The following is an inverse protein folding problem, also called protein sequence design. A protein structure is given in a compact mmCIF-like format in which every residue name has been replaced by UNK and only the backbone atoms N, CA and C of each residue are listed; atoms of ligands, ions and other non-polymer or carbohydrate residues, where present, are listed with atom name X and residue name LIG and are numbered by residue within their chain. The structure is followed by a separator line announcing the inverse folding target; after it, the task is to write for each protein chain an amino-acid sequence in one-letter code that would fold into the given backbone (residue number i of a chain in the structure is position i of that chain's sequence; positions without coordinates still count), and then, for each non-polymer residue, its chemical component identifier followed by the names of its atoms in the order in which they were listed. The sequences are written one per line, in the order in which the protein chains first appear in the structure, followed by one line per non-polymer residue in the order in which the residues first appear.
data_IF_995840007096
#
_entry.id   IF_995840007096
#
_cell.length_a   1.000
_cell.length_b   1.000
_cell.length_c   1.000
_cell.angle_alpha   90.00
_cell.angle_beta   90.00
_cell.angle_gamma   90.00
#
_symmetry.space_group_name_H-M   'P 1'
#
loop_
_entity.id
_entity.type
_entity.pdbx_description
1 polymer ?
#
# COMPACT_ATOMS: atom_id res chain seq x y z
N UNK A 1 21.99 1.45 -0.29
CA UNK A 1 21.02 2.07 1.13
C UNK A 1 19.59 1.77 1.65
N UNK A 2 19.77 0.98 2.60
CA UNK A 2 18.52 0.24 2.62
C UNK A 2 17.42 1.42 3.06
N UNK A 3 16.54 1.39 2.93
CA UNK A 3 15.05 2.69 3.69
C UNK A 3 15.88 4.11 2.66
N UNK A 4 15.87 4.29 1.78
CA UNK A 4 16.04 5.14 0.56
C UNK A 4 15.38 4.81 -0.94
N UNK A 5 14.66 5.04 -1.32
CA UNK A 5 13.86 4.63 -2.35
C UNK A 5 12.57 5.45 -2.47
N UNK A 6 12.54 5.51 -4.31
CA UNK A 6 11.41 6.13 -4.70
C UNK A 6 10.74 5.58 -5.64
N UNK A 7 9.51 5.43 -6.17
CA UNK A 7 8.96 4.81 -7.17
C UNK A 7 7.46 5.34 -7.44
N UNK A 8 7.87 6.21 -8.98
CA UNK A 8 6.53 6.29 -9.55
C UNK A 8 5.96 5.42 -10.55
N UNK A 9 4.41 5.47 -10.28
CA UNK A 9 3.55 4.27 -11.12
C UNK A 9 3.15 5.00 -12.12
N UNK A 10 3.28 5.20 -13.18
CA UNK A 10 2.72 5.82 -14.04
C UNK A 10 1.67 4.67 -14.70
N UNK A 11 1.52 3.60 -14.67
CA UNK A 11 0.17 2.60 -15.04
C UNK A 11 0.82 1.48 -13.66
N UNK A 12 -0.44 0.86 -13.57
CA UNK A 12 -0.82 -0.32 -12.22
C UNK A 12 -1.51 -1.76 -13.21
N UNK A 13 -0.76 -2.72 -12.92
CA UNK A 13 -1.46 -4.40 -13.75
C UNK A 13 -2.95 -4.37 -12.44
N UNK A 14 -3.91 -4.02 -13.24
CA UNK A 14 -4.97 -4.82 -13.15
C UNK A 14 -5.14 -6.40 -13.55
N UNK A 15 -5.33 -7.50 -12.74
CA UNK A 15 -5.90 -8.48 -13.15
C UNK A 15 -7.46 -8.64 -12.57
N UNK A 16 -8.31 -9.56 -13.15
CA UNK A 16 -9.79 -9.02 -13.21
C UNK A 16 -10.08 -11.03 -12.27
N UNK A 17 -9.75 -11.83 -12.04
CA UNK A 17 -9.98 -13.09 -11.46
C UNK A 17 -8.80 -13.45 -10.20
N UNK A 18 -8.94 -12.83 -9.56
CA UNK A 18 -10.22 -12.21 -9.05
C UNK A 18 -9.42 -10.59 -9.27
N UNK A 19 -10.74 -9.23 -8.91
CA UNK A 19 -9.87 -8.29 -9.76
C UNK A 19 -8.89 -7.55 -8.24
N UNK A 20 -7.82 -7.39 -8.79
CA UNK A 20 -7.07 -6.57 -8.20
C UNK A 20 -5.72 -5.73 -8.57
N UNK A 21 -5.03 -5.05 -8.02
CA UNK A 21 -4.40 -4.11 -8.70
C UNK A 21 -2.68 -5.01 -8.04
N UNK A 22 -1.75 -5.68 -8.60
CA UNK A 22 -0.34 -5.73 -9.33
C UNK A 22 0.00 -4.46 -8.20
N UNK A 23 1.08 -4.70 -6.93
CA UNK A 23 1.76 -3.75 -6.26
C UNK A 23 2.86 -3.60 -6.29
N UNK A 24 3.84 -5.13 -7.01
CA UNK A 24 5.09 -5.21 -7.71
C UNK A 24 5.44 -4.03 -8.64
N UNK A 25 6.46 -3.52 -9.01
CA UNK A 25 7.44 -3.00 -10.16
C UNK A 25 7.12 -3.69 -11.58
N UNK A 26 6.73 -2.70 -12.15
CA UNK A 26 6.07 -2.81 -14.08
C UNK A 26 7.32 -1.86 -14.66
N UNK A 27 7.42 -2.47 -16.03
CA UNK A 27 8.14 -1.60 -16.96
C UNK A 27 7.38 -0.23 -16.97
N UNK A 28 6.95 0.49 -16.59
CA UNK A 28 6.12 1.73 -16.77
C UNK A 28 6.20 2.14 -15.33
N UNK A 29 7.06 1.93 -14.41
CA UNK A 29 7.31 2.37 -13.41
C UNK A 29 8.47 3.70 -13.09
N UNK A 30 8.74 4.65 -12.73
CA UNK A 30 10.48 5.62 -12.70
C UNK A 30 10.69 5.61 -11.57
N UNK A 31 11.98 4.42 -10.93
CA UNK A 31 12.23 4.44 -9.65
C UNK A 31 13.69 5.34 -9.08
N UNK A 32 14.22 5.89 -8.41
CA UNK A 32 14.95 6.57 -7.77
C UNK A 32 15.85 5.82 -6.67
N UNK A 33 16.90 5.39 -6.67
CA UNK A 33 17.21 4.37 -5.34
C UNK A 33 16.87 3.03 -5.23
N UNK A 34 16.67 2.98 -4.08
CA UNK A 34 15.86 1.28 -4.41
C UNK A 34 14.25 1.59 -4.56
N UNK A 35 13.79 0.35 -5.10
CA UNK A 35 12.90 0.78 -6.10
C UNK A 35 11.89 0.31 -4.68
N UNK A 36 10.47 1.03 -5.06
CA UNK A 36 9.68 0.71 -3.77
C UNK A 36 8.16 -0.36 -4.44
N UNK A 37 7.55 -1.21 -3.77
CA UNK A 37 6.14 -0.85 -4.45
C UNK A 37 4.59 -0.36 -4.17
N UNK A 38 3.84 -0.45 -5.00
CA UNK A 38 2.95 0.42 -5.15
C UNK A 38 2.14 0.51 -3.78
N UNK A 39 1.53 1.89 -3.06
CA UNK A 39 1.08 1.67 -1.68
C UNK A 39 1.57 0.72 -0.50
N UNK A 40 3.20 0.94 -0.55
CA UNK A 40 4.08 0.49 0.39
C UNK A 40 4.91 1.51 0.87
N UNK A 41 5.52 1.34 1.82
CA UNK A 41 6.61 2.74 2.63
C UNK A 41 7.63 1.85 3.27
N UNK A 42 8.66 2.29 3.23
CA UNK A 42 9.75 1.72 4.20
C UNK A 42 10.58 2.99 4.69
N UNK A 43 11.15 3.47 5.96
CA UNK A 43 12.15 3.91 6.45
C UNK A 43 12.96 3.48 7.63
N UNK A 44 14.36 3.83 7.37
CA UNK A 44 15.12 3.48 8.68
C UNK A 44 15.76 4.61 9.42
N UNK A 45 14.94 6.13 9.39
CA UNK A 45 15.21 7.29 10.19
C UNK A 45 15.16 6.84 11.70
N UNK A 46 14.31 5.90 12.12
CA UNK A 46 13.99 6.31 14.00
C UNK A 46 15.11 4.61 13.96
N UNK A 47 15.98 5.25 15.23
CA UNK A 47 16.31 4.23 15.65
C UNK A 47 15.25 3.34 16.67
N UNK A 48 15.97 3.08 17.91
CA UNK A 48 15.30 2.22 18.61
C UNK A 48 14.09 2.76 19.66
N UNK A 49 14.05 3.64 19.02
CA UNK A 49 12.85 4.44 19.59
C UNK A 49 11.60 5.28 18.50
N UNK A 50 11.58 4.10 17.51
CA UNK A 50 10.41 4.16 16.22
C UNK A 50 9.15 4.91 16.90
N UNK A 51 8.65 4.79 18.06
CA UNK A 51 7.43 4.89 18.96
C UNK A 51 7.57 6.83 18.85
N UNK A 52 9.11 7.04 19.12
CA UNK A 52 8.99 8.83 19.18
C UNK A 52 9.61 9.62 18.03
N UNK A 53 10.05 8.83 17.49
CA UNK A 53 10.99 10.15 16.28
C UNK A 53 9.72 10.21 14.95
N UNK A 54 8.56 9.39 14.95
CA UNK A 54 7.79 9.27 13.95
C UNK A 54 8.55 8.58 12.91
N UNK A 55 8.41 8.57 11.25
CA UNK A 55 8.71 7.43 10.45
C UNK A 55 8.15 8.30 9.08
N UNK A 56 9.39 8.69 8.20
CA UNK A 56 9.22 9.38 7.02
C UNK A 56 9.06 8.54 5.48
N UNK A 57 8.64 7.32 5.81
CA UNK A 57 8.40 6.94 4.73
C UNK A 57 6.61 6.75 4.71
N UNK A 58 6.55 7.52 2.95
CA UNK A 58 5.49 7.88 2.55
C UNK A 58 5.05 6.98 1.38
N UNK A 59 3.67 6.61 0.80
CA UNK A 59 2.96 5.91 0.22
C UNK A 59 1.81 6.88 -0.43
N UNK A 60 1.62 7.22 -1.68
CA UNK A 60 0.18 7.50 -2.57
C UNK A 60 -0.42 6.32 -2.72
N UNK A 61 -1.86 5.71 -2.99
CA UNK A 61 -2.85 5.12 -3.87
C UNK A 61 -3.47 6.28 -4.13
N UNK A 62 -3.35 6.55 -5.70
CA UNK A 62 -4.50 7.35 -6.40
C UNK A 62 -5.17 6.51 -7.62
N UNK A 63 -6.39 6.15 -7.18
CA UNK A 63 -7.11 5.88 -8.84
C UNK A 63 -8.27 6.89 -9.07
N UNK A 64 -8.16 8.10 -8.43
CA UNK A 64 -9.12 8.83 -9.04
C UNK A 64 -9.37 8.92 -10.80
N UNK A 65 -10.48 9.37 -11.29
CA UNK A 65 -10.97 9.39 -12.55
C UNK A 65 -10.66 8.17 -13.44
N UNK A 66 -10.50 7.13 -12.30
CA UNK A 66 -10.43 5.58 -13.63
C UNK A 66 -11.52 4.70 -12.93
N UNK A 67 -12.34 5.06 -11.95
CA UNK A 67 -13.32 3.79 -12.06
C UNK A 67 -13.36 3.07 -10.64
N UNK A 68 -12.06 2.86 -10.78
CA UNK A 68 -11.31 2.27 -9.51
C UNK A 68 -11.69 2.91 -8.35
N UNK A 69 -12.08 1.52 -7.18
CA UNK A 69 -11.66 2.03 -5.86
C UNK A 69 -11.20 0.92 -4.95
N UNK A 70 -10.30 1.63 -3.76
CA UNK A 70 -9.75 0.26 -2.97
C UNK A 70 -10.82 -0.02 -2.16
N UNK A 71 -10.88 -1.75 -1.84
CA UNK A 71 -11.80 -2.37 -0.92
C UNK A 71 -11.49 -1.90 0.18
N UNK A 72 -12.56 -1.21 1.03
CA UNK A 72 -12.64 -0.99 2.55
C UNK A 72 -11.81 -2.08 3.50
N UNK A 73 -12.16 -2.92 3.40
CA UNK A 73 -11.67 -4.40 4.11
C UNK A 73 -9.56 -4.24 3.83
N UNK A 74 -9.16 -3.77 2.92
CA UNK A 74 -7.78 -3.54 2.74
C UNK A 74 -6.90 -2.60 3.77
N UNK A 75 -6.38 -3.14 4.53
CA UNK A 75 -5.51 -2.54 5.43
C UNK A 75 -4.26 -2.76 5.58
N UNK A 76 -2.87 -2.49 6.21
CA UNK A 76 -1.57 -2.40 6.00
C UNK A 76 -1.33 -3.40 7.43
N UNK A 77 0.02 -3.86 7.47
CA UNK A 77 0.68 -4.65 8.48
C UNK A 77 1.58 -3.77 8.25
N UNK A 78 2.49 -3.81 9.49
CA UNK A 78 4.29 -3.75 9.64
C UNK A 78 4.87 -4.62 9.10
N UNK A 79 6.16 -4.10 8.15
CA UNK A 79 7.66 -5.48 8.41
C UNK A 79 8.69 -4.57 8.92
N UNK A 80 9.51 -5.44 8.64
CA UNK A 80 10.68 -5.09 9.16
C UNK A 80 11.22 -4.95 10.38
N UNK A 81 12.62 -4.32 11.08
CA UNK A 81 12.73 -4.51 12.24
C UNK A 81 11.98 -3.11 12.64
N UNK A 82 11.68 -3.39 14.23
CA UNK A 82 10.13 -2.05 14.79
C UNK A 82 9.63 -1.00 13.95
N UNK A 83 9.35 -2.13 12.90
CA UNK A 83 8.07 -1.29 11.61
C UNK A 83 6.58 -0.66 12.41
N UNK A 84 6.56 0.83 12.04
CA UNK A 84 5.80 1.47 12.97
C UNK A 84 4.58 2.03 11.52
N UNK A 85 3.52 2.37 11.68
CA UNK A 85 2.67 2.60 11.27
C UNK A 85 2.18 4.21 11.69
N UNK A 86 2.15 5.23 11.29
CA UNK A 86 1.99 6.31 11.77
C UNK A 86 0.38 6.78 11.95
N UNK A 87 0.37 6.89 10.65
CA UNK A 87 -1.06 7.21 9.82
C UNK A 87 -1.38 6.67 8.58
N UNK A 88 -2.49 6.06 8.39
CA UNK A 88 -3.03 5.53 6.86
C UNK A 88 -4.57 6.20 6.90
N UNK A 89 -4.70 7.47 6.15
CA UNK A 89 -6.03 8.11 5.07
C UNK A 89 -6.50 7.85 4.14
N UNK A 90 -8.23 7.95 4.28
CA UNK A 90 -8.60 7.31 2.59
C UNK A 90 -9.54 8.06 2.66
N UNK A 91 -9.91 8.76 1.53
CA UNK A 91 -10.88 9.42 1.01
C UNK A 91 -12.18 8.67 0.81
N UNK A 92 -13.11 9.62 1.37
CA UNK A 92 -14.43 8.68 1.26
C UNK A 92 -15.06 7.62 0.13
N UNK A 93 -14.37 8.37 -1.13
CA UNK A 93 -14.74 7.14 -2.57
C UNK A 93 -13.80 6.00 -2.16
N UNK A 94 -12.37 5.86 -1.36
CA UNK A 94 -11.52 5.35 -1.32
C UNK A 94 -10.89 4.98 -2.75
N UNK A 95 -10.98 6.09 -3.45
CA UNK A 95 -10.02 6.33 -4.34
C UNK A 95 -8.77 7.05 -4.02
N UNK A 96 -8.61 7.56 -2.78
CA UNK A 96 -7.04 7.98 -2.63
C UNK A 96 -6.82 7.60 -1.24
N UNK A 97 -5.94 7.29 -1.08
CA UNK A 97 -5.41 6.69 -0.20
C UNK A 97 -3.75 7.43 0.32
N UNK A 98 -3.46 7.80 1.24
CA UNK A 98 -1.99 8.28 1.93
C UNK A 98 -1.71 7.88 3.19
N UNK A 99 -0.53 6.84 3.44
CA UNK A 99 -0.01 6.86 4.49
C UNK A 99 1.25 6.77 5.18
N UNK A 100 1.78 6.98 5.89
CA UNK A 100 3.46 7.12 6.61
C UNK A 100 3.83 5.40 7.37
N UNK A 101 4.59 5.02 7.06
CA UNK A 101 5.30 4.02 7.58
C UNK A 101 6.88 4.06 7.97
N UNK A 102 7.35 3.46 8.34
CA UNK A 102 9.00 2.74 8.59
C UNK A 102 8.99 2.69 10.13
N UNK A 103 10.66 3.11 10.82
CA UNK A 103 10.34 2.64 12.12
C UNK A 103 12.19 2.23 11.89
N UNK A 104 12.47 0.79 12.43
CA UNK A 104 13.80 1.15 12.45
C UNK A 104 14.56 0.14 11.29
N UNK A 105 14.46 0.22 10.38
CA UNK A 105 14.40 -0.04 8.85
C UNK A 105 12.84 -1.23 8.56
N UNK A 106 12.06 -0.63 9.13
CA UNK A 106 11.11 -1.47 9.24
C UNK A 106 10.05 -0.40 8.01
N UNK A 107 9.09 -0.90 7.90
CA UNK A 107 8.17 -0.60 6.60
C UNK A 107 6.04 -1.34 7.05
N UNK A 108 6.07 -0.73 6.07
CA UNK A 108 4.23 -1.28 6.10
C UNK A 108 3.95 -1.78 4.94
N UNK A 109 2.95 -2.35 4.17
CA UNK A 109 2.23 -3.12 3.12
C UNK A 109 0.83 -3.42 3.14
N UNK A 110 0.41 -3.54 2.22
CA UNK A 110 -1.27 -3.46 2.02
C UNK A 110 -1.26 -5.07 2.32
N UNK A 111 -2.88 -5.08 3.26
CA UNK A 111 -2.84 -6.44 3.50
C UNK A 111 -4.28 -6.79 3.34
N UNK A 112 -5.04 -7.83 3.11
CA UNK A 112 -5.95 -7.98 2.80
C UNK A 112 -6.68 -8.68 3.78
N UNK A 113 -7.65 -7.79 4.84
CA UNK A 113 -8.53 -8.78 6.05
C UNK A 113 -9.72 -9.25 4.87
N UNK A 114 -9.85 -10.56 4.69
CA UNK A 114 -10.78 -11.36 4.21
C UNK A 114 -10.54 -12.28 5.21
N UNK A 115 -12.14 -11.65 6.01
CA UNK A 115 -12.57 -13.24 7.23
C UNK A 115 -13.47 -14.37 6.24
N UNK A 116 -11.97 -14.94 5.66
CA UNK A 116 -13.23 -16.50 4.81
C UNK A 116 -13.08 -17.65 5.77
N UNK A 117 -14.03 -17.64 6.20
CA UNK A 117 -14.81 -19.40 6.88
C UNK A 117 -13.75 -19.94 7.49
N UNK A 118 -12.74 -19.39 8.29
CA UNK A 118 -11.76 -20.21 9.21
C UNK A 118 -10.71 -21.22 8.26
N UNK A 119 -10.73 -20.40 6.82
CA UNK A 119 -9.37 -20.85 6.21
C UNK A 119 -8.49 -20.09 6.27
N UNK A 120 -7.05 -20.41 6.74
CA UNK A 120 -5.64 -19.38 6.52
C UNK A 120 -5.31 -18.30 5.82
N UNK A 121 -5.45 -17.07 6.24
CA UNK A 121 -5.46 -15.88 5.19
C UNK A 121 -4.50 -16.35 4.19
N UNK A 122 -4.55 -16.65 2.82
CA UNK A 122 -3.58 -16.47 2.02
C UNK A 122 -3.19 -15.00 1.99
N UNK A 123 -1.99 -14.73 2.36
CA UNK A 123 -1.08 -13.49 2.70
C UNK A 123 -0.95 -13.03 1.37
N UNK A 124 -1.76 -11.97 0.67
CA UNK A 124 -1.90 -11.24 -0.37
C UNK A 124 -1.66 -9.74 -0.14
N UNK A 125 -0.12 -9.35 -1.04
CA UNK A 125 -0.29 -7.72 -0.82
C UNK A 125 -0.65 -7.07 -2.24
N UNK A 126 -1.64 -7.85 -2.94
CA UNK A 126 -2.03 -7.22 -3.89
C UNK A 126 -3.37 -6.01 -3.56
N UNK A 127 -3.63 -5.10 -4.13
CA UNK A 127 -4.50 -4.00 -3.39
C UNK A 127 -5.45 -4.62 -4.48
N UNK A 128 -7.18 -5.13 -3.73
CA UNK A 128 -8.36 -5.69 -4.04
C UNK A 128 -8.99 -4.29 -4.48
N UNK A 129 -9.88 -4.15 -5.54
CA UNK A 129 -10.68 -3.12 -6.28
C UNK A 129 -12.26 -3.36 -5.88
N UNK A 130 -13.00 -2.29 -6.18
CA UNK A 130 -14.13 -2.54 -6.31
C UNK A 130 -14.52 -1.77 -8.20
N UNK A 131 -15.28 -2.20 -8.59
CA UNK A 131 -15.60 -1.31 -9.97
C UNK A 131 -16.96 -0.41 -9.72
N UNK A 132 -16.76 0.97 -9.54
CA UNK A 132 -18.26 1.41 -9.76
C UNK A 132 -19.30 0.79 -10.72
N UNK A 133 -20.05 0.26 -10.61
CA UNK A 133 -21.06 -0.33 -11.27
C UNK A 133 -21.92 1.17 -11.34
N UNK A 134 -22.41 1.32 -12.61
CA UNK A 134 -23.02 2.50 -12.47
C UNK A 134 -24.44 2.56 -11.96
N UNK A 135 -25.01 3.71 -10.82
CA UNK A 135 -25.94 3.25 -10.46
C UNK A 135 -27.10 3.32 -10.90
N UNK A 136 -27.84 2.22 -11.02
CA UNK A 136 -28.88 1.57 -11.96
C UNK A 136 -29.53 3.05 -12.53
N UNK A 137 -29.82 3.37 -13.42
CA UNK A 137 -30.47 4.71 -13.49
C UNK A 137 -32.22 4.06 -13.62
#
# INVERSE_FOLDING_TARGET
MKGQGYTDFQKVRLKLFPVHIKTYLLPFTNSTYTPQYYGHATDCYAGNNSHECGVLGKFIINTQGTGLRIKPSINWKTYGFNGVIANITRSYDGNYIEGYCGGQCGGCESRVIDEYNGRKPVEKFDLYIVLDTLPEM
#
